data_IF_916563449128
#
_entry.id   IF_916563449128
#
_cell.length_a   1.000
_cell.length_b   1.000
_cell.length_c   1.000
_cell.angle_alpha   90.00
_cell.angle_beta   90.00
_cell.angle_gamma   90.00
#
_symmetry.space_group_name_H-M   'P 1'
#
loop_
_entity.id
_entity.type
_entity.pdbx_description
1 polymer ?
#
# COMPACT_ATOMS: atom_id res chain seq x y z
N UNK A 1 11.12 -17.65 -0.23
CA UNK A 1 11.08 -17.29 -1.49
C UNK A 1 9.84 -16.75 -1.91
N UNK A 2 8.52 -16.69 -0.86
CA UNK A 2 7.17 -15.95 -0.90
C UNK A 2 7.56 -14.44 -0.30
N UNK A 3 7.90 -13.86 0.69
CA UNK A 3 8.78 -12.93 1.09
C UNK A 3 9.03 -11.68 0.12
N UNK A 4 10.07 -12.21 -0.67
CA UNK A 4 10.60 -11.17 -1.66
C UNK A 4 9.92 -10.72 -2.89
N UNK A 5 8.55 -11.43 -3.01
CA UNK A 5 8.01 -11.21 -4.01
C UNK A 5 7.04 -9.86 -3.64
N UNK A 6 6.43 -10.09 -2.43
CA UNK A 6 5.38 -9.23 -1.90
C UNK A 6 6.12 -7.89 -1.85
N UNK A 7 7.58 -7.93 -1.24
CA UNK A 7 8.53 -6.54 -1.22
C UNK A 7 8.85 -5.86 -2.63
N UNK A 8 9.12 -6.75 -3.22
CA UNK A 8 9.12 -6.01 -4.78
C UNK A 8 7.40 -5.40 -5.35
N UNK A 9 6.68 -5.94 -4.96
CA UNK A 9 4.97 -5.19 -5.59
C UNK A 9 5.15 -4.14 -5.07
N UNK A 10 5.21 -4.14 -3.62
CA UNK A 10 4.80 -2.98 -2.95
C UNK A 10 5.56 -1.73 -2.71
N UNK A 11 7.03 -2.25 -3.31
CA UNK A 11 8.30 -1.20 -3.57
C UNK A 11 8.23 -0.52 -5.46
N UNK A 12 7.27 -1.38 -6.27
CA UNK A 12 6.94 -1.30 -7.64
C UNK A 12 5.61 -0.05 -7.20
N UNK A 13 4.57 -0.34 -6.39
CA UNK A 13 3.61 0.30 -5.93
C UNK A 13 3.85 1.53 -5.39
N UNK A 14 4.84 2.12 -4.22
CA UNK A 14 5.24 2.70 -3.84
C UNK A 14 5.96 4.12 -4.52
N UNK A 15 6.76 3.57 -5.68
CA UNK A 15 7.43 4.14 -6.87
C UNK A 15 6.11 4.60 -7.55
N UNK A 16 5.13 4.23 -8.28
CA UNK A 16 4.16 4.69 -8.64
C UNK A 16 3.28 5.62 -8.03
N UNK A 17 3.07 5.52 -6.85
CA UNK A 17 2.33 6.69 -5.98
C UNK A 17 3.38 7.68 -5.96
N UNK A 18 4.80 7.71 -5.70
CA UNK A 18 5.98 9.21 -5.61
C UNK A 18 5.91 9.76 -6.76
N UNK A 19 5.39 9.03 -7.90
CA UNK A 19 5.17 9.73 -9.67
C UNK A 19 4.58 10.34 -9.68
N UNK A 20 2.75 9.58 -9.01
CA UNK A 20 1.92 10.54 -9.03
C UNK A 20 1.34 11.71 -8.20
N UNK A 21 1.88 11.46 -7.01
CA UNK A 21 2.31 12.51 -6.30
C UNK A 21 3.13 14.15 -6.73
N UNK A 22 3.81 13.69 -7.11
CA UNK A 22 4.73 14.54 -8.07
C UNK A 22 3.76 15.47 -8.62
N UNK A 23 3.23 14.67 -9.50
CA UNK A 23 2.82 15.76 -10.82
C UNK A 23 1.25 16.37 -10.41
N UNK A 24 0.78 15.41 -9.24
CA UNK A 24 -0.06 16.45 -8.14
C UNK A 24 0.26 17.54 -8.07
N UNK A 25 1.56 17.54 -7.13
CA UNK A 25 2.01 18.67 -6.61
C UNK A 25 2.32 19.40 -7.42
N UNK A 26 3.05 19.28 -8.70
CA UNK A 26 3.33 19.92 -10.03
C UNK A 26 2.12 21.02 -10.61
N UNK A 27 0.52 20.93 -10.66
CA UNK A 27 -0.36 21.17 -10.81
C UNK A 27 -1.22 21.72 -9.74
N UNK A 28 -1.00 21.85 -8.26
CA UNK A 28 -1.11 22.65 -6.99
C UNK A 28 -1.85 21.89 -6.20
N UNK A 29 -2.01 20.26 -6.01
CA UNK A 29 -2.69 19.76 -5.30
C UNK A 29 -1.86 18.90 -4.25
N UNK A 30 -1.26 19.88 -3.35
CA UNK A 30 -0.64 19.45 -2.19
C UNK A 30 -0.91 18.40 -1.17
N UNK A 31 -2.23 18.76 -0.79
CA UNK A 31 -3.31 18.33 0.43
C UNK A 31 -3.08 16.99 0.39
N UNK A 32 -4.14 16.54 -1.04
CA UNK A 32 -4.37 15.15 -1.60
C UNK A 32 -3.27 14.56 -1.58
N UNK A 33 -1.65 15.34 -2.44
CA UNK A 33 -1.16 14.05 -2.65
C UNK A 33 -0.14 14.01 -1.49
N UNK A 34 0.09 14.67 -0.28
CA UNK A 34 0.91 14.24 0.75
C UNK A 34 0.24 13.45 1.37
N UNK A 35 -1.39 13.00 1.69
CA UNK A 35 -1.97 12.29 2.24
C UNK A 35 -1.85 10.78 1.67
N UNK A 36 -2.03 10.63 0.64
CA UNK A 36 -1.93 9.65 -0.88
C UNK A 36 -0.56 9.04 -0.55
N UNK A 37 0.57 10.50 -0.54
CA UNK A 37 1.96 10.04 -0.65
C UNK A 37 2.31 9.15 0.96
N UNK A 38 2.16 9.84 1.99
CA UNK A 38 2.18 9.17 2.74
C UNK A 38 1.96 7.56 3.23
N UNK A 39 0.33 7.58 2.87
CA UNK A 39 0.15 5.91 3.38
C UNK A 39 0.34 5.07 1.99
N UNK A 40 0.89 5.48 0.89
CA UNK A 40 0.63 4.39 -0.38
C UNK A 40 2.30 3.97 -0.23
N UNK A 41 3.18 4.89 0.34
CA UNK A 41 4.53 4.70 0.61
C UNK A 41 4.68 3.77 1.80
N UNK A 42 3.88 4.05 2.65
CA UNK A 42 4.05 3.28 4.14
C UNK A 42 3.25 1.98 3.84
N UNK A 43 2.78 1.12 3.00
CA UNK A 43 2.23 0.05 2.79
C UNK A 43 3.89 -0.81 2.50
N UNK A 44 4.43 -0.47 1.61
CA UNK A 44 5.73 -1.41 1.41
C UNK A 44 6.75 -0.84 2.87
N UNK A 45 6.98 0.25 3.27
CA UNK A 45 7.77 0.61 4.61
C UNK A 45 7.19 -0.54 5.69
N UNK A 46 5.91 -0.70 6.15
CA UNK A 46 5.81 -1.44 7.32
C UNK A 46 5.92 -3.14 7.08
N UNK A 47 5.81 -3.64 5.13
CA UNK A 47 5.87 -4.86 5.08
C UNK A 47 7.82 -5.10 5.08
N UNK A 48 8.08 -3.89 4.78
CA UNK A 48 9.40 -4.21 4.85
C UNK A 48 10.20 -4.52 5.99
N UNK A 49 9.66 -3.41 7.18
CA UNK A 49 10.07 -3.55 8.80
C UNK A 49 9.74 -5.41 9.22
N UNK A 50 8.38 -5.57 8.97
CA UNK A 50 7.95 -6.72 9.12
C UNK A 50 8.79 -8.20 8.80
N UNK A 51 9.69 -8.16 7.77
CA UNK A 51 10.49 -9.31 7.73
C UNK A 51 12.02 -8.92 9.27
N UNK A 52 11.92 -7.90 9.33
CA UNK A 52 12.92 -7.65 10.23
C UNK A 52 12.28 -7.77 12.09
N UNK A 53 11.32 -8.41 11.73
CA UNK A 53 10.44 -8.65 12.68
C UNK A 53 10.63 -9.54 13.87
N UNK A 54 11.18 -9.07 15.30
CA UNK A 54 11.62 -10.64 15.91
C UNK A 54 10.61 -11.38 16.71
N UNK A 55 9.60 -11.11 16.79
CA UNK A 55 8.46 -11.94 16.75
C UNK A 55 7.68 -12.18 16.28
N UNK A 56 6.68 -13.32 15.98
CA UNK A 56 5.51 -13.93 15.01
C UNK A 56 4.55 -12.63 15.27
N UNK A 57 4.18 -11.63 16.59
CA UNK A 57 2.98 -10.97 16.83
C UNK A 57 3.47 -9.46 16.47
N UNK A 58 5.02 -9.17 16.44
CA UNK A 58 5.30 -8.18 15.69
C UNK A 58 4.93 -7.99 14.56
N UNK A 59 5.40 -9.82 13.64
CA UNK A 59 5.92 -9.45 12.24
C UNK A 59 4.18 -8.93 11.66
N UNK A 60 2.75 -9.68 12.41
CA UNK A 60 1.25 -9.74 12.49
C UNK A 60 1.32 -8.34 12.26
N UNK A 61 1.37 -7.28 13.13
CA UNK A 61 1.27 -5.95 13.79
C UNK A 61 1.98 -5.53 12.57
N UNK A 62 2.81 -5.68 11.87
CA UNK A 62 3.53 -4.44 10.99
C UNK A 62 2.69 -4.66 9.60
N UNK A 63 2.08 -6.02 9.80
CA UNK A 63 0.93 -6.85 8.33
C UNK A 63 -0.19 -6.03 8.22
N UNK A 64 -0.81 -5.91 9.69
CA UNK A 64 -2.34 -4.94 10.03
C UNK A 64 -1.62 -3.55 9.84
N UNK A 65 -0.81 -3.17 10.42
CA UNK A 65 -0.44 -1.35 9.98
C UNK A 65 -0.07 -1.27 8.14
N UNK A 66 0.47 -2.34 7.86
CA UNK A 66 0.49 -1.95 6.26
C UNK A 66 -1.07 -2.70 5.74
N UNK A 67 -1.91 -2.79 6.22
CA UNK A 67 -3.35 -3.29 5.46
C UNK A 67 -4.09 -2.04 5.70
N UNK A 68 -3.95 -1.50 7.17
CA UNK A 68 -4.79 0.24 7.11
C UNK A 68 -4.07 1.07 6.63
N UNK A 69 -2.92 1.51 6.27
CA UNK A 69 -2.13 2.44 5.37
C UNK A 69 -2.74 1.76 4.05
N UNK A 70 -2.77 1.04 3.22
CA UNK A 70 -3.38 0.63 1.62
C UNK A 70 -4.61 0.25 2.09
N UNK A 71 -6.03 -0.03 2.86
CA UNK A 71 -7.40 0.75 3.04
C UNK A 71 -7.53 2.39 2.70
N UNK A 72 -6.22 2.95 3.38
CA UNK A 72 -6.41 4.46 3.40
C UNK A 72 -5.97 5.16 1.70
N UNK A 73 -4.86 4.37 1.37
CA UNK A 73 -4.55 4.52 0.35
C UNK A 73 -5.27 4.31 -1.54
N UNK A 74 -6.18 3.03 -1.03
CA UNK A 74 -7.24 3.01 -1.70
C UNK A 74 -8.50 4.02 -1.73
N UNK A 75 -8.48 4.94 -0.75
CA UNK A 75 -9.14 5.82 -0.91
C UNK A 75 -9.64 6.95 -1.12
N UNK A 76 -8.20 7.46 -0.72
CA UNK A 76 -7.52 8.39 -1.66
C UNK A 76 -7.43 8.32 -3.22
N UNK A 77 -7.49 7.23 -3.80
CA UNK A 77 -7.23 7.00 -5.19
C UNK A 77 -8.55 6.83 -5.79
N UNK A 78 -9.88 6.05 -4.49
CA UNK A 78 -11.24 6.24 -5.18
C UNK A 78 -11.69 7.99 -5.08
N UNK A 79 -11.61 8.80 -4.07
CA UNK A 79 -11.32 10.42 -4.75
C UNK A 79 -11.16 10.59 -6.02
N UNK A 80 -9.96 10.57 -6.16
CA UNK A 80 -8.99 11.00 -7.33
C UNK A 80 -9.91 10.68 -8.39
N UNK A 81 -10.73 8.75 -8.43
CA UNK A 81 -11.19 8.27 -9.83
C UNK A 81 -12.23 9.25 -9.78
N UNK A 82 -13.17 9.60 -8.76
CA UNK A 82 -14.54 10.23 -8.89
C UNK A 82 -14.62 11.28 -8.97
N UNK A 83 -13.43 12.91 -8.59
CA UNK A 83 -13.40 13.65 -8.54
C UNK A 83 -12.60 13.95 -10.28
N UNK A 84 -11.98 13.50 -10.89
CA UNK A 84 -10.91 13.43 -11.71
C UNK A 84 -11.53 12.65 -13.28
N UNK A 85 -11.14 13.26 -14.73
CA UNK A 85 -12.01 12.51 -15.43
C UNK A 85 -11.59 11.15 -15.83
N UNK A 86 -11.92 10.36 -16.41
CA UNK A 86 -11.64 8.52 -16.85
C UNK A 86 -10.24 8.55 -17.08
N UNK A 87 -9.72 8.18 -15.62
CA UNK A 87 -8.07 8.05 -15.77
C UNK A 87 -7.76 6.57 -15.12
N UNK A 88 -7.65 6.12 -16.55
CA UNK A 88 -6.91 4.81 -16.58
C UNK A 88 -5.94 4.35 -15.69
N UNK A 89 -4.81 5.64 -15.07
CA UNK A 89 -3.86 4.86 -14.18
C UNK A 89 -4.29 5.07 -13.05
N UNK A 90 -5.48 5.95 -12.43
CA UNK A 90 -5.98 5.98 -11.02
C UNK A 90 -6.24 4.34 -10.85
N UNK A 91 -7.58 3.77 -11.95
CA UNK A 91 -7.86 2.60 -11.64
C UNK A 91 -7.00 1.70 -11.71
N UNK A 92 -5.98 1.80 -12.32
CA UNK A 92 -4.64 0.80 -12.22
C UNK A 92 -4.46 0.62 -11.05
N UNK A 93 -3.69 1.55 -10.56
CA UNK A 93 -3.12 1.91 -9.09
C UNK A 93 -4.03 1.60 -7.98
N UNK A 94 -5.34 1.75 -8.10
CA UNK A 94 -6.38 1.14 -6.97
C UNK A 94 -6.53 -0.39 -7.13
N UNK A 95 -6.68 -0.60 -8.39
CA UNK A 95 -6.59 -1.88 -9.05
C UNK A 95 -5.16 -2.86 -7.80
N UNK A 96 -4.42 -2.32 -8.23
CA UNK A 96 -2.73 -2.77 -7.78
C UNK A 96 -2.59 -2.93 -6.19
N UNK A 97 -3.80 -1.77 -5.42
CA UNK A 97 -3.67 -1.42 -4.02
C UNK A 97 -4.46 -2.97 -3.69
N UNK A 98 -5.91 -2.52 -4.17
CA UNK A 98 -6.67 -4.00 -3.68
C UNK A 98 -5.94 -5.84 -3.68
N UNK A 99 -5.39 -5.56 -5.14
CA UNK A 99 -4.50 -6.67 -5.11
C UNK A 99 -4.08 -7.01 -3.70
N UNK A 100 -2.90 -5.95 -3.72
CA UNK A 100 -2.05 -5.98 -2.53
C UNK A 100 -2.22 -6.25 -0.62
N UNK A 101 -3.77 -5.39 -1.14
CA UNK A 101 -4.74 -5.98 0.48
C UNK A 101 -5.01 -7.15 0.75
N UNK A 102 -5.55 -7.93 -0.62
CA UNK A 102 -5.95 -9.32 -0.06
C UNK A 102 -4.65 -10.34 -0.02
N UNK A 103 -3.20 -9.96 -0.93
CA UNK A 103 -2.40 -10.86 -0.45
C UNK A 103 -1.89 -10.27 0.98
N UNK A 104 -2.22 -8.99 2.04
CA UNK A 104 -1.99 -8.94 3.29
C UNK A 104 -2.71 -9.62 4.26
N UNK A 105 -4.37 -9.65 3.94
CA UNK A 105 -5.57 -10.21 4.17
C UNK A 105 -4.61 -11.75 4.57
N UNK A 106 -4.37 -12.70 3.32
CA UNK A 106 -4.00 -13.61 3.47
C UNK A 106 -2.99 -14.32 4.48
N UNK A 107 -2.19 -13.56 3.75
CA UNK A 107 -0.50 -13.50 4.31
C UNK A 107 -1.18 -13.60 6.51
N UNK A 108 -1.88 -12.63 6.55
CA UNK A 108 -1.97 -12.43 8.35
C UNK A 108 -2.46 -13.52 9.09
N UNK A 109 -3.82 -14.03 8.15
CA UNK A 109 -4.63 -15.06 8.57
C UNK A 109 -3.42 -16.56 8.33
N UNK A 110 -2.66 -16.52 7.47
CA UNK A 110 -1.64 -17.65 7.61
C UNK A 110 -1.00 -17.60 8.30
N UNK A 111 -0.38 -16.36 8.83
CA UNK A 111 0.45 -16.59 10.40
C UNK A 111 0.03 -16.31 11.38
N UNK A 112 -1.46 -15.85 11.61
CA UNK A 112 -1.91 -16.36 12.53
C UNK A 112 -1.99 -18.06 12.65
N UNK A 113 -2.54 -18.42 12.04
CA UNK A 113 -3.07 -20.07 12.02
C UNK A 113 -2.35 -20.70 12.41
N UNK A 114 -0.25 -20.52 11.71
CA UNK A 114 0.36 -21.24 12.23
C UNK A 114 0.71 -21.68 13.38
N UNK A 115 0.02 -22.37 14.44
CA UNK A 115 0.88 -22.42 15.97
C UNK A 115 2.48 -23.66 15.59
N UNK A 116 3.38 -23.33 16.21
CA UNK A 116 4.43 -24.30 15.83
C UNK A 116 4.15 -25.56 17.01
#
# INVERSE_FOLDING_TARGET
>A
MRDNFLQERTFKFAVNILRLCRDMQKNGDYVLSKQLLKSGTSVGANIREANYAISKAEFVAKFQIALKEAAETEYWLLLLIETESDNCYYKELCTECNAIKRILIKSSLTAKTKEI
#
